data_IF_490856091565
#
_entry.id   IF_490856091565
#
_cell.length_a   1.000
_cell.length_b   1.000
_cell.length_c   1.000
_cell.angle_alpha   90.00
_cell.angle_beta   90.00
_cell.angle_gamma   90.00
#
_symmetry.space_group_name_H-M   'P 1'
#
loop_
_entity.id
_entity.type
_entity.pdbx_description
1 polymer ?
#
# COMPACT_ATOMS: atom_id res chain seq x y z
N UNK A 1 20.38 9.25 -24.41
CA UNK A 1 19.39 8.90 -23.23
C UNK A 1 17.79 9.93 -23.56
N UNK A 2 17.08 8.83 -24.01
CA UNK A 2 16.10 9.56 -24.24
C UNK A 2 14.92 8.18 -23.77
N UNK A 3 14.73 8.45 -22.35
CA UNK A 3 14.15 7.80 -21.68
C UNK A 3 13.27 8.18 -19.96
N UNK A 4 11.79 7.47 -20.25
CA UNK A 4 11.01 8.05 -18.80
C UNK A 4 10.08 9.26 -19.36
N UNK A 5 9.97 10.04 -20.51
CA UNK A 5 9.03 11.23 -20.62
C UNK A 5 7.77 10.79 -20.24
N UNK A 6 7.44 9.76 -21.21
CA UNK A 6 6.21 9.03 -21.31
C UNK A 6 5.69 8.21 -19.86
N UNK A 7 6.44 7.81 -19.13
CA UNK A 7 6.05 7.11 -18.12
C UNK A 7 5.67 7.59 -16.90
N UNK A 8 6.30 8.95 -16.82
CA UNK A 8 5.31 9.25 -15.71
C UNK A 8 4.36 10.40 -15.93
N UNK A 9 3.88 10.47 -17.41
CA UNK A 9 2.76 10.95 -17.34
C UNK A 9 1.88 10.50 -18.03
N UNK A 10 2.22 9.05 -18.03
CA UNK A 10 1.09 7.63 -18.58
C UNK A 10 -0.28 7.76 -17.14
N UNK A 11 -1.56 7.78 -17.45
CA UNK A 11 -2.39 7.61 -16.36
C UNK A 11 -2.43 6.18 -15.79
N UNK A 12 -2.30 6.04 -14.43
CA UNK A 12 -2.90 4.99 -13.76
C UNK A 12 -3.97 4.19 -14.31
N UNK A 13 -3.71 2.86 -15.27
CA UNK A 13 -4.76 1.89 -15.48
C UNK A 13 -5.20 1.21 -14.72
N UNK A 14 -4.82 0.61 -13.56
CA UNK A 14 -4.70 0.02 -12.08
C UNK A 14 -4.76 0.30 -10.97
N UNK A 15 -4.92 -0.46 -9.73
CA UNK A 15 -4.73 -0.49 -8.27
C UNK A 15 -4.71 -1.36 -7.72
N UNK A 16 -3.56 -1.39 -7.12
CA UNK A 16 -4.08 -2.87 -5.94
C UNK A 16 -3.15 -2.17 -4.49
N UNK A 17 -4.16 -3.33 -3.91
CA UNK A 17 -3.90 -3.73 -2.23
C UNK A 17 -3.10 -4.89 -2.13
N UNK A 18 -2.28 -5.12 -1.37
CA UNK A 18 -1.20 -6.62 -0.79
C UNK A 18 -1.82 -6.56 0.87
N UNK A 19 -2.61 -7.15 1.13
CA UNK A 19 -3.07 -7.79 2.64
C UNK A 19 -2.74 -9.40 3.02
N UNK A 20 -1.81 -9.41 4.05
CA UNK A 20 -2.09 -10.67 4.40
C UNK A 20 -3.36 -10.41 5.24
N UNK A 21 -4.24 -11.94 5.66
CA UNK A 21 -5.44 -12.17 6.47
C UNK A 21 -4.81 -11.29 7.53
N UNK A 22 -3.98 -11.50 8.63
CA UNK A 22 -3.56 -11.06 9.56
C UNK A 22 -3.90 -9.78 9.35
N UNK A 23 -2.78 -9.18 8.61
CA UNK A 23 -2.90 -7.59 8.22
C UNK A 23 -4.65 -7.25 7.92
N UNK A 24 -5.24 -7.44 7.23
CA UNK A 24 -6.52 -6.95 6.63
C UNK A 24 -7.64 -7.16 8.05
N UNK A 25 -7.23 -8.39 8.87
CA UNK A 25 -8.40 -8.27 10.04
C UNK A 25 -7.92 -7.20 10.85
N UNK A 26 -6.89 -7.04 11.21
CA UNK A 26 -6.16 -5.88 11.72
C UNK A 26 -6.53 -4.47 11.45
N UNK A 27 -6.54 -4.34 10.15
CA UNK A 27 -7.07 -3.17 9.13
C UNK A 27 -8.47 -2.77 9.67
N UNK A 28 -9.17 -3.37 9.61
CA UNK A 28 -10.47 -3.42 9.29
C UNK A 28 -11.23 -3.50 10.90
N UNK A 29 -10.40 -4.12 12.11
CA UNK A 29 -10.77 -3.97 13.52
C UNK A 29 -10.28 -3.69 14.55
N UNK A 30 -8.80 -3.58 14.34
CA UNK A 30 -8.18 -3.19 15.20
C UNK A 30 -8.21 -1.18 15.39
N UNK A 31 -7.84 -0.65 16.30
CA UNK A 31 -7.47 1.04 16.39
C UNK A 31 -6.01 0.35 16.66
N UNK A 32 -5.14 1.39 15.53
CA UNK A 32 -3.58 0.86 16.15
C UNK A 32 -3.55 2.36 17.11
N UNK A 33 -2.62 1.64 17.89
CA UNK A 33 -2.03 2.09 19.08
C UNK A 33 -0.15 2.44 19.29
N UNK A 34 0.37 3.60 19.38
CA UNK A 34 1.64 3.25 18.90
C UNK A 34 2.01 2.41 19.82
N UNK A 35 3.04 1.35 20.18
CA UNK A 35 3.95 0.42 20.82
C UNK A 35 4.29 1.06 21.88
N UNK A 36 5.05 2.04 21.56
CA UNK A 36 6.30 3.43 22.42
C UNK A 36 5.10 3.57 23.68
N UNK A 37 4.20 4.49 22.94
CA UNK A 37 3.54 5.05 24.13
C UNK A 37 1.94 5.28 24.23
N UNK A 38 1.46 4.45 23.47
CA UNK A 38 0.12 3.39 23.65
C UNK A 38 -0.95 4.88 23.39
N UNK A 39 -0.58 6.06 22.37
CA UNK A 39 -1.12 6.97 21.97
C UNK A 39 -1.69 6.45 20.71
N UNK A 40 -2.96 6.81 19.88
CA UNK A 40 -3.43 6.47 18.82
C UNK A 40 -2.77 7.04 17.54
N UNK A 41 -2.49 6.10 16.65
CA UNK A 41 -1.96 6.19 15.57
C UNK A 41 -2.57 7.26 14.51
N UNK A 42 -1.86 7.59 13.81
CA UNK A 42 -2.82 8.58 12.74
C UNK A 42 -2.55 7.74 11.10
N UNK A 43 -3.33 7.23 10.78
CA UNK A 43 -3.36 6.29 9.45
C UNK A 43 -3.28 7.26 8.35
N UNK A 44 -2.56 6.93 7.48
CA UNK A 44 -2.01 7.36 6.22
C UNK A 44 -1.85 6.33 5.05
N UNK A 45 -2.93 6.74 3.81
CA UNK A 45 -3.05 5.59 3.16
C UNK A 45 -1.92 6.45 1.79
N UNK A 46 -1.08 5.41 1.48
CA UNK A 46 -0.11 5.82 0.38
C UNK A 46 0.38 5.18 -0.50
N UNK A 47 0.77 5.72 -1.56
CA UNK A 47 0.93 4.52 -3.23
C UNK A 47 2.35 4.73 -3.61
N UNK A 48 2.44 3.70 -4.71
CA UNK A 48 3.69 4.20 -5.40
C UNK A 48 3.42 3.78 -7.13
N UNK A 49 3.50 3.91 -7.73
CA UNK A 49 3.74 3.53 -8.78
C UNK A 49 4.21 2.31 -9.58
N UNK A 50 4.09 1.27 -10.28
CA UNK A 50 5.18 -0.12 -10.65
C UNK A 50 4.62 -0.20 -12.31
N UNK A 51 5.37 -1.09 -12.76
CA UNK A 51 5.22 -1.63 -14.26
C UNK A 51 4.74 -2.96 -13.81
N UNK A 52 3.90 -3.17 -14.47
CA UNK A 52 2.94 -4.87 -15.07
C UNK A 52 2.51 -5.66 -13.76
N UNK A 53 2.25 -7.13 -14.04
CA UNK A 53 1.48 -7.77 -13.26
C UNK A 53 1.83 -7.32 -11.94
N UNK A 54 0.63 -7.48 -10.89
CA UNK A 54 0.48 -7.20 -9.62
C UNK A 54 1.18 -8.56 -8.92
N UNK A 55 2.62 -8.77 -8.20
CA UNK A 55 2.96 -9.60 -7.72
C UNK A 55 1.58 -10.49 -7.05
N UNK A 56 1.72 -11.51 -7.28
CA UNK A 56 0.55 -12.45 -6.44
C UNK A 56 -1.01 -12.53 -6.13
N UNK A 57 -1.53 -11.04 -7.23
CA UNK A 57 -2.80 -11.41 -7.04
C UNK A 57 -3.94 -11.95 -8.53
N UNK A 58 -3.32 -12.51 -9.33
CA UNK A 58 -3.82 -13.11 -10.37
C UNK A 58 -2.74 -14.45 -11.15
N UNK A 59 -3.15 -15.35 -10.91
CA UNK A 59 -2.46 -17.19 -11.44
C UNK A 59 -3.49 -17.18 -12.70
N UNK A 60 -4.50 -16.21 -13.16
CA UNK A 60 -4.78 -16.60 -14.55
C UNK A 60 -4.67 -15.18 -15.09
N UNK A 61 -4.45 -15.54 -16.18
CA UNK A 61 -4.25 -13.91 -17.35
C UNK A 61 -5.86 -13.43 -17.15
N UNK A 62 -5.96 -12.42 -16.53
CA UNK A 62 -7.16 -11.40 -16.70
C UNK A 62 -7.19 -10.98 -18.19
N UNK A 63 -7.46 -11.50 -19.31
CA UNK A 63 -7.31 -10.76 -20.85
C UNK A 63 -8.09 -9.61 -20.97
N UNK A 64 -8.20 -8.55 -20.45
CA UNK A 64 -8.95 -7.28 -20.14
C UNK A 64 -8.72 -6.59 -19.01
N UNK A 65 -7.28 -7.20 -17.91
CA UNK A 65 -6.80 -5.66 -17.29
C UNK A 65 -5.54 -5.05 -17.91
N UNK A 66 -5.76 -4.24 -18.53
CA UNK A 66 -4.51 -3.31 -18.34
C UNK A 66 -3.55 -2.90 -17.45
N UNK A 67 -2.23 -3.28 -16.94
CA UNK A 67 -1.53 -3.19 -15.78
C UNK A 67 -0.46 -2.12 -16.54
N UNK A 68 -0.25 -1.83 -17.78
CA UNK A 68 0.75 -0.90 -17.93
C UNK A 68 1.38 0.40 -16.65
N UNK A 69 0.04 0.45 -16.32
CA UNK A 69 0.82 1.34 -15.10
C UNK A 69 -0.22 1.48 -13.64
N UNK A 70 0.25 0.83 -12.63
CA UNK A 70 -0.32 0.21 -11.64
C UNK A 70 -0.49 1.17 -10.17
N UNK A 71 -1.53 1.69 -9.45
CA UNK A 71 -1.16 1.93 -8.02
C UNK A 71 -1.04 0.73 -7.17
N UNK A 72 0.40 1.22 -6.60
CA UNK A 72 0.05 0.25 -5.51
C UNK A 72 0.12 0.96 -4.54
N UNK A 73 -1.13 0.42 -3.25
CA UNK A 73 -1.73 1.19 -2.01
C UNK A 73 -1.18 0.54 -1.03
N UNK A 74 -1.00 1.66 0.05
CA UNK A 74 -0.09 1.12 1.03
C UNK A 74 -0.65 1.79 2.16
N UNK A 75 -0.28 1.33 3.74
CA UNK A 75 -0.53 2.41 4.79
C UNK A 75 0.64 2.51 5.98
N UNK A 76 0.46 4.04 5.90
CA UNK A 76 1.80 4.14 7.54
C UNK A 76 0.76 4.82 8.63
N UNK A 77 1.53 4.47 9.32
CA UNK A 77 1.27 4.82 10.76
C UNK A 77 1.86 5.40 11.36
N UNK A 78 1.59 6.90 11.97
CA UNK A 78 2.48 7.75 12.54
C UNK A 78 1.72 8.28 13.88
N UNK A 79 2.78 8.02 14.75
CA UNK A 79 2.36 8.60 16.33
C UNK A 79 2.18 10.49 16.55
N UNK A 80 1.28 10.77 16.85
CA UNK A 80 1.24 12.25 17.04
C UNK A 80 2.22 12.67 18.10
N UNK A 81 2.70 12.00 19.05
CA UNK A 81 3.31 12.34 19.88
C UNK A 81 4.85 11.88 19.97
N UNK A 82 5.47 10.64 19.90
CA UNK A 82 6.60 10.28 19.52
C UNK A 82 7.31 9.95 18.07
N UNK A 83 6.25 10.73 16.93
CA UNK A 83 6.65 10.83 15.57
C UNK A 83 6.78 9.50 14.99
N UNK A 84 6.84 8.63 16.08
CA UNK A 84 7.37 7.34 15.32
C UNK A 84 6.80 6.52 14.36
N UNK A 85 7.33 5.97 12.80
CA UNK A 85 6.21 5.24 12.04
C UNK A 85 6.28 4.13 11.94
N UNK A 86 5.31 3.45 11.56
CA UNK A 86 5.11 2.40 11.32
C UNK A 86 4.32 2.01 9.97
N UNK A 87 4.41 0.66 9.63
CA UNK A 87 3.68 0.20 8.19
C UNK A 87 2.72 -0.94 9.26
N UNK A 88 1.58 -1.59 8.65
CA UNK A 88 0.69 -2.30 8.72
C UNK A 88 1.37 -3.76 9.32
N UNK A 89 2.10 -4.34 8.72
CA UNK A 89 2.89 -5.11 9.08
C UNK A 89 3.52 -5.16 10.14
N UNK A 90 4.12 -4.48 10.84
CA UNK A 90 4.59 -4.24 11.69
C UNK A 90 3.89 -3.85 13.21
N UNK A 91 2.31 -3.45 12.70
CA UNK A 91 1.45 -3.13 13.29
C UNK A 91 0.61 -4.27 13.53
N UNK A 92 0.83 -5.38 12.87
CA UNK A 92 -0.20 -6.56 12.30
C UNK A 92 0.54 -7.88 13.42
N UNK A 93 2.01 -7.42 13.80
CA UNK A 93 2.87 -8.99 13.97
C UNK A 93 2.18 -9.66 15.81
#
# INVERSE_FOLDING_TARGET
>A
MKQDKDWESMKHTAFSYSFTPREFFFFLFKKPKCPKCGEKMIRKKEFFSTKGKIPGTFTQELANVKDDKVKYYYYTYTCPVCGAKYTLGELAQ
#
